data_IF_119317186255
#
_entry.id   IF_119317186255
#
_cell.length_a   1.000
_cell.length_b   1.000
_cell.length_c   1.000
_cell.angle_alpha   90.00
_cell.angle_beta   90.00
_cell.angle_gamma   90.00
#
_symmetry.space_group_name_H-M   'P 1'
#
loop_
_entity.id
_entity.type
_entity.pdbx_description
1 polymer ?
#
# COMPACT_ATOMS: atom_id res chain seq x y z
N UNK A 1 10.36 12.50 -24.55
CA UNK A 1 11.72 11.38 -23.40
C UNK A 1 11.13 11.75 -22.05
N UNK A 2 10.19 11.77 -21.15
CA UNK A 2 10.19 12.13 -19.52
C UNK A 2 8.71 11.24 -19.09
N UNK A 3 8.97 10.31 -19.06
CA UNK A 3 7.56 9.45 -18.34
C UNK A 3 8.15 8.06 -17.34
N UNK A 4 9.41 8.15 -17.78
CA UNK A 4 10.17 6.61 -16.70
C UNK A 4 10.40 6.66 -15.63
N UNK A 5 9.87 7.70 -14.91
CA UNK A 5 9.87 7.96 -13.75
C UNK A 5 8.74 7.07 -12.56
N UNK A 6 7.80 7.16 -12.93
CA UNK A 6 6.61 7.05 -12.62
C UNK A 6 6.44 5.50 -12.61
N UNK A 7 7.23 4.92 -13.80
CA UNK A 7 6.50 3.89 -13.97
C UNK A 7 7.88 2.42 -13.53
N UNK A 8 9.15 2.81 -12.52
CA UNK A 8 9.57 2.40 -12.20
C UNK A 8 9.10 1.14 -10.99
N UNK A 9 9.69 -0.32 -11.03
CA UNK A 9 9.28 -0.70 -9.71
C UNK A 9 9.56 -0.89 -8.67
N UNK A 10 9.38 -0.59 -7.24
CA UNK A 10 10.33 -0.39 -5.99
C UNK A 10 9.79 0.88 -5.37
N UNK A 11 8.72 2.14 -5.93
CA UNK A 11 8.66 2.85 -5.79
C UNK A 11 7.64 3.20 -4.37
N UNK A 12 6.93 2.06 -4.42
CA UNK A 12 5.40 1.61 -3.54
C UNK A 12 5.95 1.44 -2.08
N UNK A 13 5.57 2.18 -1.35
CA UNK A 13 6.12 1.72 0.30
C UNK A 13 4.74 1.54 1.06
N UNK A 14 4.36 1.50 2.04
CA UNK A 14 3.37 1.61 3.18
C UNK A 14 4.39 1.91 4.69
N UNK A 15 4.02 2.66 5.49
CA UNK A 15 4.19 2.84 6.71
C UNK A 15 3.09 2.70 7.86
N UNK A 16 3.61 2.79 9.24
CA UNK A 16 2.50 2.47 10.45
C UNK A 16 3.02 3.52 11.76
N UNK A 17 1.98 3.94 12.11
CA UNK A 17 2.09 4.99 13.18
C UNK A 17 1.60 5.17 14.43
N UNK A 18 1.87 5.00 15.13
CA UNK A 18 0.69 5.30 16.88
C UNK A 18 0.81 6.43 16.86
N UNK A 19 -0.76 7.05 16.96
CA UNK A 19 -1.01 8.47 17.94
C UNK A 19 -1.02 8.08 19.15
N UNK A 20 -0.52 9.29 19.45
CA UNK A 20 -0.59 9.29 21.15
C UNK A 20 -1.34 10.34 21.47
N UNK A 21 -2.38 10.32 22.78
CA UNK A 21 -2.86 11.24 23.48
C UNK A 21 -2.54 12.72 22.71
N UNK A 22 -1.56 13.34 22.87
CA UNK A 22 -1.33 14.33 22.13
C UNK A 22 -1.27 14.95 20.88
N UNK A 23 -1.60 14.13 20.08
CA UNK A 23 -1.16 13.83 18.41
C UNK A 23 -0.09 13.28 18.53
N UNK A 24 0.95 12.92 18.91
CA UNK A 24 1.99 12.88 17.98
C UNK A 24 2.34 11.77 17.66
N UNK A 25 3.04 11.12 16.53
CA UNK A 25 3.44 10.09 15.69
C UNK A 25 4.61 9.52 16.37
N UNK A 26 4.84 8.16 16.96
CA UNK A 26 5.44 7.35 16.92
C UNK A 26 5.96 6.68 15.51
N UNK A 27 6.82 6.31 15.11
CA UNK A 27 6.76 5.08 14.00
C UNK A 27 6.65 3.77 14.22
N UNK A 28 5.88 2.98 13.79
CA UNK A 28 5.76 1.17 14.00
C UNK A 28 6.41 1.25 12.98
N UNK A 29 6.03 1.03 12.17
CA UNK A 29 6.84 0.71 10.62
C UNK A 29 7.06 1.61 9.89
N UNK A 30 8.46 1.79 9.23
CA UNK A 30 9.26 2.75 8.71
C UNK A 30 9.00 2.95 7.52
N UNK A 31 9.42 1.67 6.21
CA UNK A 31 9.47 1.89 5.37
C UNK A 31 9.17 1.22 4.76
N UNK A 32 7.62 0.11 4.52
CA UNK A 32 8.17 -1.35 4.04
C UNK A 32 7.26 -1.32 2.38
N UNK A 33 8.54 -1.54 1.84
CA UNK A 33 8.49 -1.62 0.21
C UNK A 33 7.54 -2.79 0.08
N UNK A 34 6.69 -2.45 -1.05
CA UNK A 34 5.73 -3.23 -1.58
C UNK A 34 6.50 -3.79 -2.98
N UNK A 35 7.15 -3.28 -3.46
CA UNK A 35 7.75 -3.39 -4.66
C UNK A 35 7.05 -2.96 -6.17
N UNK A 36 5.84 -2.65 -5.64
CA UNK A 36 5.13 -2.09 -7.06
C UNK A 36 5.16 -0.42 -7.54
N UNK A 37 5.60 -0.07 -8.25
CA UNK A 37 5.72 1.19 -8.95
C UNK A 37 4.74 2.56 -8.43
N UNK A 38 4.07 2.41 -7.69
CA UNK A 38 2.74 3.14 -6.80
C UNK A 38 2.17 2.95 -6.28
N UNK A 39 2.29 3.57 -4.71
CA UNK A 39 0.88 3.63 -3.77
C UNK A 39 0.00 5.04 -3.66
N UNK A 40 -1.31 4.25 -4.08
CA UNK A 40 -2.01 5.63 -4.24
C UNK A 40 -3.39 5.63 -2.70
N UNK A 41 -4.43 4.82 -2.29
CA UNK A 41 -5.42 4.51 -1.52
C UNK A 41 -5.04 3.48 -0.98
N UNK A 42 -5.52 3.47 0.43
CA UNK A 42 -4.79 2.27 1.45
C UNK A 42 -6.68 2.07 2.10
N UNK A 43 -7.30 0.87 2.44
CA UNK A 43 -8.20 0.82 3.16
C UNK A 43 -7.86 -0.79 4.06
N UNK A 44 -8.96 -0.76 5.47
CA UNK A 44 -8.19 -1.64 6.20
C UNK A 44 -9.90 -2.34 6.30
N UNK A 45 -9.52 -3.78 6.77
CA UNK A 45 -11.01 -4.56 6.51
C UNK A 45 -11.62 -4.06 8.32
N UNK A 46 -12.71 -4.38 8.45
CA UNK A 46 -13.88 -4.13 9.59
C UNK A 46 -13.31 -4.68 11.03
N UNK A 47 -12.02 -5.58 10.69
CA UNK A 47 -11.84 -6.29 12.09
C UNK A 47 -10.02 -5.53 12.09
N UNK A 48 -9.86 -4.73 11.51
CA UNK A 48 -8.50 -3.89 11.26
C UNK A 48 -7.35 -4.73 11.39
N UNK A 49 -7.41 -5.59 11.02
CA UNK A 49 -6.65 -7.15 10.56
C UNK A 49 -5.87 -6.90 9.19
N UNK A 50 -6.13 -6.52 7.84
CA UNK A 50 -5.93 -6.77 7.15
C UNK A 50 -5.70 -5.09 6.43
N UNK A 51 -4.85 -4.75 5.44
CA UNK A 51 -5.23 -3.62 4.81
C UNK A 51 -4.69 -3.92 2.95
N UNK A 52 -5.55 -3.27 2.47
CA UNK A 52 -4.85 -3.42 0.97
C UNK A 52 -5.06 -1.79 0.32
N UNK A 53 -3.97 -1.95 -1.10
CA UNK A 53 -3.45 -0.99 -1.08
C UNK A 53 -3.65 -1.01 -2.88
N UNK A 54 -4.44 0.01 -3.15
CA UNK A 54 -4.41 0.39 -5.01
C UNK A 54 -3.03 1.11 -5.47
N UNK A 55 -2.28 0.12 -6.52
CA UNK A 55 -1.17 0.47 -7.03
C UNK A 55 -1.58 0.44 -8.59
N UNK A 56 -2.03 1.76 -8.87
CA UNK A 56 -2.49 2.55 -10.67
C UNK A 56 -1.53 1.68 -11.48
N UNK A 57 -0.23 2.79 -11.01
CA UNK A 57 0.50 2.39 -12.52
C UNK A 57 1.11 0.85 -12.59
N UNK A 58 0.98 0.08 -11.54
CA UNK A 58 0.88 -1.60 -11.86
C UNK A 58 -0.17 -2.04 -11.87
N UNK A 59 -1.29 -1.26 -11.86
CA UNK A 59 -2.46 -2.07 -12.22
C UNK A 59 -2.78 -3.11 -11.59
N UNK A 60 -2.23 -3.06 -9.97
CA UNK A 60 -2.54 -4.13 -8.98
C UNK A 60 -3.19 -3.74 -7.47
N UNK A 61 -3.92 -4.62 -6.75
CA UNK A 61 -3.80 -4.65 -5.30
C UNK A 61 -2.88 -4.94 -4.51
N UNK A 62 -2.12 -4.60 -3.19
CA UNK A 62 -1.10 -5.49 -2.92
C UNK A 62 -2.16 -5.20 -1.36
N UNK A 63 -1.64 -6.78 -0.30
CA UNK A 63 -2.51 -7.49 0.75
C UNK A 63 -1.32 -7.09 1.92
N UNK A 64 -1.72 -6.68 2.86
CA UNK A 64 -1.13 -6.55 4.04
C UNK A 64 -1.52 -6.99 5.15
N UNK A 65 -1.20 -7.70 6.21
CA UNK A 65 -1.07 -7.83 7.95
C UNK A 65 -1.42 -6.46 8.77
N UNK A 66 -2.07 -6.39 9.67
CA UNK A 66 -2.12 -5.15 10.46
C UNK A 66 -2.07 -5.96 11.36
N UNK A 67 -0.69 -5.89 12.43
CA UNK A 67 -1.00 -6.39 13.83
C UNK A 67 -0.95 -5.85 15.11
N UNK A 68 -1.56 -6.53 16.18
CA UNK A 68 -2.30 -5.70 17.03
C UNK A 68 -1.39 -4.54 17.56
N UNK A 69 -0.17 -4.27 17.77
CA UNK A 69 0.62 -3.20 17.95
C UNK A 69 1.08 -2.70 17.02
N UNK A 70 0.28 -2.33 15.72
CA UNK A 70 0.23 -1.70 14.65
C UNK A 70 1.80 -1.92 13.68
N UNK A 71 2.04 -3.06 14.20
CA UNK A 71 3.21 -3.67 12.66
C UNK A 71 2.44 -4.06 11.75
N UNK A 72 3.15 -3.51 10.58
CA UNK A 72 2.61 -3.68 9.07
C UNK A 72 3.67 -5.18 8.71
N UNK A 73 2.97 -6.15 8.03
CA UNK A 73 3.90 -7.09 6.98
C UNK A 73 2.95 -7.14 5.65
N UNK A 74 4.00 -7.12 4.69
CA UNK A 74 3.16 -7.60 3.24
C UNK A 74 3.26 -8.79 2.99
N UNK A 75 1.97 -9.00 3.05
CA UNK A 75 1.44 -10.27 2.19
C UNK A 75 1.19 -10.87 1.32
N UNK A 76 0.67 -9.56 0.19
CA UNK A 76 1.29 -10.06 -0.74
C UNK A 76 1.68 -8.76 -1.75
N UNK A 77 2.09 -8.63 -2.41
CA UNK A 77 2.66 -7.49 -3.54
C UNK A 77 1.76 -7.12 -4.26
N UNK A 78 1.20 -8.59 -5.11
CA UNK A 78 -0.34 -8.67 -5.92
C UNK A 78 -1.01 -9.48 -5.71
N UNK A 79 -2.16 -9.22 -4.55
CA UNK A 79 -3.01 -9.70 -4.32
C UNK A 79 -4.28 -10.20 -5.45
N UNK A 80 -4.03 -8.88 -6.35
CA UNK A 80 -5.50 -8.79 -7.41
C UNK A 80 -4.66 -8.10 -8.44
N UNK A 81 -4.76 -8.03 -9.54
CA UNK A 81 -5.21 -7.78 -10.87
C UNK A 81 -6.30 -7.17 -11.09
N UNK A 82 -5.53 -5.46 -11.65
CA UNK A 82 -7.06 -5.30 -11.83
C UNK A 82 -7.11 -5.20 -12.91
N UNK A 83 -8.08 -5.60 -13.75
CA UNK A 83 -7.98 -5.43 -15.32
C UNK A 83 -8.64 -4.30 -15.91
N UNK A 84 -7.70 -3.64 -16.60
CA UNK A 84 -7.45 -2.89 -18.31
C UNK A 84 -8.92 -2.54 -18.97
N UNK A 85 -9.70 -2.70 -17.94
CA UNK A 85 -10.84 -2.62 -19.20
C UNK A 85 -11.23 -0.57 -19.06
N UNK A 86 -10.88 -0.92 -20.76
CA UNK A 86 -11.16 0.85 -21.23
C UNK A 86 -12.60 0.96 -20.51
N UNK A 87 -13.60 1.77 -20.47
CA UNK A 87 -14.99 2.26 -19.81
C UNK A 87 -15.48 2.93 -21.08
N UNK A 88 -14.69 2.63 -21.92
CA UNK A 88 -15.74 2.56 -23.62
C UNK A 88 -15.86 1.46 -24.18
N UNK A 89 -15.54 0.77 -23.76
CA UNK A 89 -15.97 -0.81 -24.46
C UNK A 89 -17.15 -1.75 -23.78
#
# INVERSE_FOLDING_TARGET
>A
MADSFLDLPGLGAASSFLVDDNGTLTSVTSTLGNGNASTCWMVLTNDGRHAFVTEPLSHALSSYRVHHDGNLTLLNANAATLATGDPRD
#
